data_IF_664573965175
#
_entry.id   IF_664573965175
#
_cell.length_a   1.000
_cell.length_b   1.000
_cell.length_c   1.000
_cell.angle_alpha   90.00
_cell.angle_beta   90.00
_cell.angle_gamma   90.00
#
_symmetry.space_group_name_H-M   'P 1'
#
loop_
_entity.id
_entity.type
_entity.pdbx_description
1 polymer ?
#
# COMPACT_ATOMS: atom_id res chain seq x y z
N UNK A 1 3.38 8.39 -4.50
CA UNK A 1 4.46 7.72 -4.43
C UNK A 1 5.49 8.06 -3.25
N UNK A 2 6.07 6.98 -2.86
CA UNK A 2 6.81 7.36 -1.83
C UNK A 2 8.55 7.57 -2.21
N UNK A 3 8.55 8.41 -1.84
CA UNK A 3 10.66 8.77 -2.04
C UNK A 3 11.45 8.14 -1.29
N UNK A 4 11.06 7.26 -0.59
CA UNK A 4 11.57 5.89 0.32
C UNK A 4 12.92 5.19 -0.42
N UNK A 5 13.75 4.63 0.20
CA UNK A 5 14.66 3.89 -0.44
C UNK A 5 14.44 2.58 0.07
N UNK A 6 13.76 2.81 0.96
CA UNK A 6 13.58 1.40 1.40
C UNK A 6 11.60 1.14 2.30
N UNK A 7 10.66 0.21 1.87
CA UNK A 7 9.92 0.27 2.29
C UNK A 7 9.61 -1.02 2.39
N UNK A 8 8.78 -1.55 3.80
CA UNK A 8 8.55 -2.88 3.60
C UNK A 8 6.96 -3.16 4.96
N UNK A 9 5.81 -3.45 4.10
CA UNK A 9 4.44 -3.51 4.69
C UNK A 9 4.17 -4.90 5.26
N UNK A 10 4.21 -5.02 6.60
CA UNK A 10 3.72 -6.51 7.52
C UNK A 10 2.26 -6.31 7.86
N UNK A 11 1.07 -7.37 7.34
CA UNK A 11 0.11 -7.39 7.28
C UNK A 11 0.26 -8.16 8.59
N UNK A 12 -0.52 -7.90 9.81
CA UNK A 12 -0.62 -8.16 11.27
C UNK A 12 -1.99 -8.50 11.27
N UNK A 13 -3.34 -8.73 10.92
CA UNK A 13 -4.62 -8.59 11.04
C UNK A 13 -4.95 -8.05 9.61
N UNK A 14 -6.15 -8.80 9.40
CA UNK A 14 -6.75 -8.59 8.18
C UNK A 14 -6.35 -8.82 6.83
N UNK A 15 -6.92 -8.05 6.03
CA UNK A 15 -6.71 -7.51 4.57
C UNK A 15 -6.63 -6.05 3.98
N UNK A 16 -5.86 -6.22 2.56
CA UNK A 16 -5.95 -4.73 2.50
C UNK A 16 -5.02 -5.10 0.36
N UNK A 17 -6.32 -4.25 0.19
CA UNK A 17 -5.93 -4.13 -1.65
C UNK A 17 -5.15 -3.19 -1.75
N UNK A 18 -4.15 -3.80 -2.56
CA UNK A 18 -2.91 -2.40 -3.09
C UNK A 18 -3.42 -2.69 -4.68
N UNK A 19 -3.11 -1.32 -5.36
CA UNK A 19 -2.69 -1.79 -6.81
C UNK A 19 -0.94 -0.87 -6.63
N UNK A 20 -0.15 -2.30 -7.47
CA UNK A 20 1.10 -1.64 -7.06
C UNK A 20 1.78 -1.06 -8.66
N UNK A 21 1.39 -0.04 -9.53
CA UNK A 21 1.61 0.21 -10.71
C UNK A 21 0.16 -0.50 -11.33
N UNK A 22 -0.03 -1.46 -12.42
CA UNK A 22 -1.43 -1.63 -13.03
C UNK A 22 -1.72 -3.34 -11.95
N UNK A 23 -1.27 -3.29 -11.18
CA UNK A 23 -1.59 -4.86 -10.47
C UNK A 23 -2.01 -4.61 -9.32
N UNK A 24 -3.39 -5.18 -9.12
CA UNK A 24 -3.59 -5.33 -8.13
C UNK A 24 -3.39 -6.87 -6.92
N UNK A 25 -3.49 -6.05 -6.02
CA UNK A 25 -2.54 -7.19 -5.04
C UNK A 25 -3.11 -7.51 -3.61
N UNK A 26 -3.45 -8.21 -3.45
CA UNK A 26 -4.28 -8.71 -1.89
C UNK A 26 -3.28 -9.31 -1.07
N UNK A 27 -3.04 -8.30 -0.20
CA UNK A 27 -2.21 -8.43 0.98
C UNK A 27 -2.96 -8.69 2.36
N UNK A 28 -2.46 -10.24 3.25
CA UNK A 28 -3.33 -10.65 4.16
C UNK A 28 -2.71 -10.72 5.10
N UNK A 29 -2.83 -10.66 6.45
CA UNK A 29 -2.24 -11.04 7.60
C UNK A 29 -1.29 -12.40 7.47
N UNK A 30 -0.06 -12.51 7.54
CA UNK A 30 1.14 -12.78 7.61
C UNK A 30 1.76 -12.35 6.17
N UNK A 31 1.58 -12.14 5.26
CA UNK A 31 1.89 -10.94 4.46
C UNK A 31 3.13 -10.14 4.60
N UNK A 32 4.03 -10.13 3.87
CA UNK A 32 5.60 -9.20 3.87
C UNK A 32 5.43 -8.86 2.36
N UNK A 33 4.92 -7.49 2.21
CA UNK A 33 5.32 -6.96 0.80
C UNK A 33 6.61 -5.78 0.80
N UNK A 34 8.14 -6.00 0.20
CA UNK A 34 8.56 -5.29 -0.08
C UNK A 34 8.06 -4.30 -1.23
N UNK A 35 8.33 -2.94 -0.85
CA UNK A 35 7.69 -2.12 -1.90
C UNK A 35 8.86 -1.38 -2.04
N UNK A 36 8.87 -1.37 -3.76
CA UNK A 36 10.33 -1.37 -4.23
C UNK A 36 10.45 0.60 -4.46
N UNK A 37 11.59 1.08 -4.15
CA UNK A 37 11.92 2.52 -3.95
C UNK A 37 11.18 3.06 -5.26
N UNK A 38 10.07 4.35 -5.42
CA UNK A 38 9.59 4.83 -6.42
C UNK A 38 8.11 4.02 -6.75
N UNK A 39 8.18 2.83 -6.35
CA UNK A 39 6.72 2.47 -6.93
C UNK A 39 5.46 3.45 -6.64
N UNK A 40 4.54 3.84 -7.35
CA UNK A 40 3.81 3.87 -7.38
C UNK A 40 2.39 2.75 -7.15
N UNK A 41 1.49 3.30 -6.43
CA UNK A 41 0.75 2.25 -5.23
C UNK A 41 -0.43 2.86 -4.65
N UNK A 42 -1.14 2.65 -4.53
CA UNK A 42 -2.27 3.30 -3.68
C UNK A 42 -3.20 1.78 -3.12
N UNK A 43 -3.75 2.10 -2.10
CA UNK A 43 -4.83 1.68 -1.23
C UNK A 43 -6.24 1.30 -1.35
N UNK A 44 -6.98 0.62 -1.99
CA UNK A 44 -8.38 0.77 -2.15
C UNK A 44 -9.53 0.10 -1.56
N UNK A 45 -9.15 -0.45 -1.15
CA UNK A 45 -9.96 -1.58 -0.43
C UNK A 45 -9.09 -2.39 1.21
N UNK A 46 -9.84 -2.81 1.93
CA UNK A 46 -9.56 -2.91 3.08
C UNK A 46 -10.69 -3.93 4.24
N UNK A 47 -10.08 -4.81 5.04
CA UNK A 47 -10.95 -5.23 5.94
C UNK A 47 -11.14 -4.16 7.22
N UNK A 48 -12.30 -4.40 8.19
CA UNK A 48 -12.46 -3.53 9.12
C UNK A 48 -11.99 -3.46 10.29
N UNK A 49 -10.84 -4.97 10.41
CA UNK A 49 -10.19 -5.49 11.33
C UNK A 49 -8.88 -5.20 10.91
N UNK A 50 -8.32 -4.56 9.32
CA UNK A 50 -6.74 -4.30 9.35
C UNK A 50 -5.83 -3.69 9.94
N UNK A 51 -4.83 -4.19 10.24
CA UNK A 51 -3.53 -3.84 10.67
C UNK A 51 -2.61 -4.36 10.27
N UNK A 52 -1.41 -3.03 9.87
CA UNK A 52 0.09 -3.34 9.19
C UNK A 52 0.99 -2.85 10.13
N UNK A 53 2.04 -2.77 10.20
CA UNK A 53 3.32 -2.64 10.46
C UNK A 53 4.08 -2.55 8.92
N UNK A 54 4.37 -0.61 9.10
CA UNK A 54 5.18 -0.12 8.01
C UNK A 54 6.82 -0.34 8.24
N UNK A 55 7.46 -0.20 7.91
CA UNK A 55 8.53 0.10 8.14
C UNK A 55 9.82 0.79 6.62
N UNK A 56 10.07 2.11 6.80
CA UNK A 56 10.17 3.08 6.11
C UNK A 56 11.74 3.21 6.18
N UNK A 57 12.17 3.59 5.65
CA UNK A 57 13.85 4.34 5.63
C UNK A 57 14.08 5.60 4.03
N UNK A 58 14.62 6.78 3.92
CA UNK A 58 14.92 7.27 5.31
C UNK A 58 13.75 7.50 6.25
N UNK A 59 13.98 8.11 7.42
CA UNK A 59 12.51 8.51 8.18
C UNK A 59 11.78 9.57 7.90
N UNK A 60 12.69 10.64 7.07
CA UNK A 60 12.22 11.62 6.29
C UNK A 60 11.68 11.59 5.35
N UNK A 61 11.47 10.66 4.53
CA UNK A 61 10.87 10.72 3.00
C UNK A 61 9.74 11.30 2.74
N UNK A 62 9.40 11.21 1.71
CA UNK A 62 8.21 12.56 1.16
C UNK A 62 7.61 11.29 0.17
N UNK A 63 6.57 12.18 0.27
CA UNK A 63 5.38 11.16 -0.22
C UNK A 63 4.74 12.41 -1.06
N UNK A 64 4.75 12.07 -2.36
CA UNK A 64 4.05 13.23 -3.51
C UNK A 64 2.86 12.28 -4.53
N UNK A 65 2.06 13.09 -5.00
CA UNK A 65 1.09 12.74 -5.68
C UNK A 65 1.36 12.63 -6.96
N UNK A 66 1.04 11.49 -7.43
CA UNK A 66 1.30 11.40 -8.83
C UNK A 66 0.49 11.12 -9.47
N UNK A 67 0.56 10.95 -11.41
CA UNK A 67 -0.52 10.75 -12.13
C UNK A 67 -1.47 8.87 -12.12
N UNK A 68 -2.53 8.82 -11.87
CA UNK A 68 -3.00 7.61 -12.05
C UNK A 68 -2.08 6.43 -13.50
N UNK A 69 -2.17 5.68 -13.33
CA UNK A 69 -1.30 4.58 -13.92
C UNK A 69 -2.44 3.52 -14.48
N UNK A 70 -3.32 3.77 -13.80
CA UNK A 70 -4.81 3.03 -14.30
C UNK A 70 -6.13 3.66 -14.10
N UNK A 71 -7.38 3.08 -13.43
CA UNK A 71 -8.63 3.46 -13.39
C UNK A 71 -8.24 3.37 -11.80
N UNK A 72 -8.64 4.33 -11.06
CA UNK A 72 -8.73 4.18 -9.40
C UNK A 72 -10.11 3.81 -9.52
N UNK A 73 -10.30 2.96 -8.61
CA UNK A 73 -12.05 2.39 -7.65
C UNK A 73 -12.74 3.42 -7.33
N UNK A 74 -13.68 3.39 -7.07
CA UNK A 74 -14.29 3.96 -5.84
C UNK A 74 -14.03 3.43 -4.40
N UNK A 75 -13.72 4.40 -3.35
CA UNK A 75 -13.99 3.84 -2.07
C UNK A 75 -15.07 2.97 -1.57
N UNK A 76 -15.06 1.57 -1.05
CA UNK A 76 -15.95 1.27 -0.59
C UNK A 76 -16.23 1.00 0.74
N UNK A 77 -17.39 1.75 1.31
CA UNK A 77 -16.98 1.77 2.56
C UNK A 77 -17.70 0.71 3.73
N UNK A 78 -17.34 0.53 4.77
CA UNK A 78 -17.86 -0.47 5.94
C UNK A 78 -19.05 -0.16 6.08
N UNK A 79 -19.80 -1.69 5.79
CA UNK A 79 -21.52 -1.50 6.19
C UNK A 79 -21.30 -2.21 8.27
#
# INVERSE_FOLDING_TARGET
RHEAEFQVVIMTKGWAKFMYEDKETLVEAGDVVHQRPGVRHYLFDYSPDMEYLEIVSPADFKTVDVEPVCAIPPSTPWK
#
